data_IF_574985484706
#
_entry.id   IF_574985484706
#
_cell.length_a   1.000
_cell.length_b   1.000
_cell.length_c   1.000
_cell.angle_alpha   90.00
_cell.angle_beta   90.00
_cell.angle_gamma   90.00
#
_symmetry.space_group_name_H-M   'P 1'
#
loop_
_entity.id
_entity.type
_entity.pdbx_description
1 polymer ?
#
# COMPACT_ATOMS: atom_id res chain seq x y z
N UNK A 1 -63.00 -13.16 17.06
CA UNK A 1 -62.81 -14.75 17.11
C UNK A 1 -60.55 -14.78 16.95
N UNK A 2 -60.26 -14.73 18.52
CA UNK A 2 -59.18 -14.04 19.24
C UNK A 2 -57.85 -14.97 18.64
N UNK A 3 -57.26 -13.94 18.64
CA UNK A 3 -55.47 -13.95 17.93
C UNK A 3 -54.99 -14.63 19.52
N UNK A 4 -54.47 -16.16 19.16
CA UNK A 4 -53.66 -16.61 20.24
C UNK A 4 -52.23 -16.17 19.94
N UNK A 5 -51.38 -15.10 21.46
CA UNK A 5 -50.18 -14.62 21.21
C UNK A 5 -49.31 -16.45 21.86
N UNK A 6 -48.31 -16.06 20.95
CA UNK A 6 -47.28 -17.62 21.58
C UNK A 6 -46.11 -16.55 22.31
N UNK A 7 -45.56 -16.48 23.53
CA UNK A 7 -44.40 -16.22 23.72
C UNK A 7 -43.64 -18.11 24.23
N UNK A 8 -42.03 -18.05 24.72
CA UNK A 8 -41.63 -17.05 24.26
C UNK A 8 -39.73 -18.17 23.95
N UNK A 9 -38.62 -17.82 23.99
CA UNK A 9 -37.46 -18.37 24.22
C UNK A 9 -36.15 -17.72 24.75
N UNK A 10 -35.85 -18.22 25.44
CA UNK A 10 -35.30 -17.23 26.20
C UNK A 10 -33.58 -17.11 25.34
N UNK A 11 -32.76 -15.66 25.43
CA UNK A 11 -31.29 -15.49 25.54
C UNK A 11 -30.64 -16.65 26.32
N UNK A 12 -29.31 -17.25 25.68
CA UNK A 12 -28.69 -17.88 26.74
C UNK A 12 -27.64 -16.65 27.41
N UNK A 13 -27.19 -16.70 28.54
CA UNK A 13 -26.51 -15.52 29.46
C UNK A 13 -24.63 -16.45 29.22
N UNK A 14 -24.54 -15.11 29.14
CA UNK A 14 -22.86 -15.00 29.16
C UNK A 14 -22.51 -15.19 30.67
N UNK A 15 -21.65 -16.28 30.28
CA UNK A 15 -20.86 -16.50 31.36
C UNK A 15 -19.89 -16.05 31.80
N UNK A 16 -19.51 -15.67 32.30
CA UNK A 16 -18.32 -14.51 33.16
C UNK A 16 -17.23 -15.62 33.63
N UNK A 17 -16.08 -15.58 32.91
CA UNK A 17 -15.18 -16.89 33.83
C UNK A 17 -13.60 -16.69 32.12
N UNK A 18 -12.57 -16.10 32.65
CA UNK A 18 -11.53 -16.81 32.98
C UNK A 18 -11.00 -16.80 30.92
N UNK A 19 -10.36 -15.78 30.49
CA UNK A 19 -9.17 -15.93 29.58
C UNK A 19 -9.19 -17.13 28.21
N UNK A 20 -9.46 -16.90 27.25
CA UNK A 20 -9.14 -17.35 25.73
C UNK A 20 -9.48 -16.79 24.75
N UNK A 21 -9.14 -16.53 23.80
CA UNK A 21 -9.08 -15.99 22.63
C UNK A 21 -10.75 -16.50 21.54
N UNK A 22 -11.51 -15.36 22.58
CA UNK A 22 -12.88 -15.56 21.50
C UNK A 22 -12.93 -14.90 19.86
N UNK A 23 -12.41 -16.16 18.72
CA UNK A 23 -13.35 -15.87 17.38
C UNK A 23 -14.78 -15.42 17.38
N UNK A 24 -15.27 -13.90 17.30
CA UNK A 24 -17.16 -14.20 16.57
C UNK A 24 -17.04 -14.77 15.27
N UNK A 25 -17.85 -16.00 15.12
CA UNK A 25 -18.04 -16.42 14.15
C UNK A 25 -19.77 -16.11 13.86
N UNK A 26 -19.95 -15.24 12.92
CA UNK A 26 -21.25 -14.73 12.03
C UNK A 26 -22.15 -16.26 11.59
N UNK A 27 -23.25 -15.73 11.64
CA UNK A 27 -24.36 -16.66 10.94
C UNK A 27 -24.51 -16.94 9.39
N UNK A 28 -24.41 -17.99 8.77
CA UNK A 28 -24.75 -18.03 7.69
C UNK A 28 -26.11 -17.46 7.45
N UNK A 29 -26.47 -16.79 5.98
CA UNK A 29 -27.15 -16.23 5.36
C UNK A 29 -28.15 -17.09 4.81
N UNK A 30 -29.42 -16.89 4.59
CA UNK A 30 -30.48 -17.37 3.69
C UNK A 30 -30.72 -17.20 2.51
N UNK A 31 -29.88 -18.30 1.15
CA UNK A 31 -29.99 -17.86 0.01
C UNK A 31 -31.35 -18.36 -0.67
N UNK A 32 -32.14 -17.59 -1.61
CA UNK A 32 -33.17 -18.39 -2.19
C UNK A 32 -32.22 -18.28 -3.73
N UNK A 33 -32.57 -19.24 -4.38
CA UNK A 33 -31.64 -19.47 -5.78
C UNK A 33 -32.87 -18.82 -6.52
N UNK A 34 -32.35 -17.98 -7.67
CA UNK A 34 -32.69 -17.30 -8.72
C UNK A 34 -32.37 -16.35 -9.47
N UNK A 35 -31.50 -16.21 -10.32
CA UNK A 35 -30.79 -15.12 -11.20
C UNK A 35 -30.13 -15.64 -12.33
N UNK A 36 -30.26 -16.92 -13.16
CA UNK A 36 -29.83 -16.73 -13.98
C UNK A 36 -29.93 -16.37 -15.53
N UNK A 37 -30.85 -15.33 -15.54
CA UNK A 37 -31.28 -15.15 -16.75
C UNK A 37 -31.47 -13.90 -17.22
N UNK A 38 -31.02 -12.75 -16.08
CA UNK A 38 -30.55 -10.85 -16.28
C UNK A 38 -28.93 -10.68 -16.91
N UNK A 39 -28.21 -11.34 -16.73
CA UNK A 39 -26.98 -10.92 -17.32
C UNK A 39 -26.39 -10.71 -18.32
N UNK A 40 -27.18 -11.91 -19.33
CA UNK A 40 -27.02 -12.07 -20.54
C UNK A 40 -27.50 -10.64 -21.33
N UNK A 41 -28.51 -9.85 -20.93
CA UNK A 41 -28.71 -8.75 -21.14
C UNK A 41 -27.51 -7.60 -21.09
N UNK A 42 -27.43 -7.48 -19.93
CA UNK A 42 -26.07 -6.18 -19.52
C UNK A 42 -24.87 -6.64 -20.47
N UNK A 43 -24.55 -7.74 -20.23
CA UNK A 43 -22.93 -7.91 -20.78
C UNK A 43 -23.30 -7.74 -22.53
N UNK A 44 -24.68 -8.19 -23.21
CA UNK A 44 -25.25 -7.42 -24.44
C UNK A 44 -25.28 -6.42 -25.15
N UNK A 45 -25.59 -5.67 -23.65
CA UNK A 45 -25.85 -4.02 -23.98
C UNK A 45 -24.07 -3.17 -23.57
N UNK A 46 -23.45 -3.77 -23.19
CA UNK A 46 -21.96 -3.58 -23.20
C UNK A 46 -21.19 -3.61 -23.89
N UNK A 47 -21.35 -4.84 -25.01
CA UNK A 47 -20.98 -5.60 -25.97
C UNK A 47 -21.16 -4.46 -27.07
N UNK A 48 -22.17 -3.69 -27.52
CA UNK A 48 -23.50 -3.35 -28.25
C UNK A 48 -22.78 -1.72 -28.33
N UNK A 49 -22.47 -0.66 -27.67
CA UNK A 49 -21.48 0.15 -27.36
C UNK A 49 -19.99 0.21 -27.75
N UNK A 50 -19.11 -0.33 -27.03
CA UNK A 50 -17.59 -0.40 -27.26
C UNK A 50 -17.62 -1.36 -28.45
N UNK A 51 -17.27 -0.16 -29.64
CA UNK A 51 -16.22 -1.68 -31.01
C UNK A 51 -15.16 -1.59 -30.69
N UNK A 52 -14.63 -2.76 -29.53
CA UNK A 52 -13.41 -3.93 -29.28
C UNK A 52 -14.06 -4.43 -29.24
N UNK A 53 -13.66 -6.19 -30.31
CA UNK A 53 -14.08 -6.91 -29.73
C UNK A 53 -12.96 -7.42 -29.20
N UNK A 54 -13.60 -8.49 -28.11
CA UNK A 54 -12.96 -8.78 -26.70
C UNK A 54 -12.19 -9.94 -27.55
N UNK A 55 -12.52 -9.84 -29.03
CA UNK A 55 -11.30 -11.66 -29.66
C UNK A 55 -9.66 -11.19 -29.24
N UNK A 56 -9.46 -10.23 -29.19
CA UNK A 56 -8.04 -9.60 -29.01
C UNK A 56 -7.00 -9.61 -28.06
N UNK A 57 -7.75 -9.93 -26.81
CA UNK A 57 -7.42 -9.78 -25.13
C UNK A 57 -6.73 -11.54 -24.28
N UNK A 58 -6.27 -12.04 -25.08
CA UNK A 58 -5.14 -13.07 -24.54
C UNK A 58 -4.85 -13.13 -23.33
N UNK A 59 -5.72 -13.76 -22.63
CA UNK A 59 -4.86 -13.83 -20.64
C UNK A 59 -3.83 -14.89 -20.75
N UNK A 60 -2.94 -15.07 -19.97
CA UNK A 60 -1.96 -16.42 -19.88
C UNK A 60 -1.50 -16.70 -18.32
N UNK A 61 -3.21 -15.88 -17.57
CA UNK A 61 -2.92 -16.62 -15.87
C UNK A 61 -1.96 -15.22 -15.08
N UNK A 62 -1.22 -14.46 -15.51
CA UNK A 62 -0.45 -13.99 -14.34
C UNK A 62 -0.14 -12.28 -14.85
N UNK A 63 -0.54 -11.92 -16.22
CA UNK A 63 -0.31 -10.58 -16.44
C UNK A 63 -1.24 -10.15 -17.74
N UNK A 64 -1.79 -9.39 -18.08
CA UNK A 64 -2.59 -8.34 -19.48
C UNK A 64 -1.19 -8.18 -19.98
N UNK A 65 -1.09 -8.90 -21.43
CA UNK A 65 -0.18 -8.07 -22.70
C UNK A 65 -1.11 -7.63 -23.69
N UNK A 66 -0.76 -6.36 -23.66
CA UNK A 66 -1.25 -6.41 -25.53
C UNK A 66 -0.65 -6.30 -26.35
N UNK A 67 -0.93 -7.19 -27.50
CA UNK A 67 -0.10 -7.89 -28.37
C UNK A 67 -0.46 -6.05 -29.27
N UNK A 68 0.92 -6.15 -30.24
CA UNK A 68 0.99 -4.23 -30.63
C UNK A 68 0.43 -4.17 -31.83
N UNK A 69 0.52 -3.07 -32.36
CA UNK A 69 0.53 -2.07 -33.60
C UNK A 69 0.05 -1.04 -34.11
N UNK A 70 1.27 -0.14 -34.19
CA UNK A 70 1.22 1.08 -35.37
C UNK A 70 0.99 2.39 -34.60
N UNK A 71 1.97 3.26 -34.54
CA UNK A 71 1.94 4.80 -34.03
C UNK A 71 1.08 5.64 -34.74
N UNK A 72 0.64 6.87 -34.17
CA UNK A 72 -0.01 8.01 -35.10
C UNK A 72 -0.03 9.29 -33.61
N UNK A 73 0.99 10.49 -33.97
CA UNK A 73 0.85 11.76 -33.84
C UNK A 73 0.43 12.35 -32.82
N UNK A 74 1.36 13.17 -31.88
CA UNK A 74 1.45 13.79 -30.97
C UNK A 74 0.28 14.82 -30.98
N UNK A 75 -0.58 15.08 -30.22
CA UNK A 75 -1.32 16.26 -29.92
C UNK A 75 -1.35 17.24 -29.57
N UNK A 76 -1.00 18.47 -30.34
CA UNK A 76 -0.46 19.88 -29.82
C UNK A 76 -1.43 20.65 -28.48
N UNK A 77 -0.30 20.87 -27.87
CA UNK A 77 -1.04 22.01 -26.25
C UNK A 77 -1.71 22.87 -27.36
N UNK A 78 -3.17 23.26 -27.08
CA UNK A 78 -3.79 24.51 -26.71
C UNK A 78 -3.39 25.24 -25.86
N UNK A 79 -2.60 26.60 -25.46
CA UNK A 79 -2.60 27.86 -24.73
C UNK A 79 -4.13 28.03 -24.53
N UNK A 80 -4.63 28.29 -23.13
CA UNK A 80 -5.44 29.26 -22.66
C UNK A 80 -4.81 30.21 -21.52
N UNK A 81 -4.98 31.07 -22.09
CA UNK A 81 -4.47 32.32 -21.23
C UNK A 81 -5.13 32.80 -20.18
N UNK A 82 -4.73 32.76 -19.03
CA UNK A 82 -5.08 34.17 -18.16
C UNK A 82 -6.37 34.63 -17.39
N UNK A 83 -6.43 34.26 -16.08
CA UNK A 83 -6.76 35.65 -15.42
C UNK A 83 -6.27 35.33 -13.57
N UNK A 84 -5.40 35.89 -13.46
CA UNK A 84 -4.88 36.73 -11.97
C UNK A 84 -5.84 37.69 -11.58
N UNK A 85 -6.35 37.34 -10.17
CA UNK A 85 -6.36 38.30 -9.36
C UNK A 85 -6.25 37.70 -7.83
N UNK A 86 -5.16 37.80 -7.10
CA UNK A 86 -4.59 39.16 -6.42
C UNK A 86 -5.13 39.10 -5.25
N UNK A 87 -4.49 39.30 -4.28
CA UNK A 87 -4.72 39.25 -2.82
C UNK A 87 -3.97 39.39 -2.27
N UNK A 88 -3.21 40.44 -1.26
CA UNK A 88 -2.08 40.51 -0.43
C UNK A 88 -1.85 39.91 0.65
N UNK A 89 -0.60 39.68 0.90
CA UNK A 89 -0.08 39.97 2.28
C UNK A 89 0.05 40.77 2.88
N UNK A 90 -0.08 40.87 4.33
CA UNK A 90 0.18 41.42 5.56
C UNK A 90 -0.87 41.70 6.72
N UNK A 91 -1.00 41.29 7.48
CA UNK A 91 -0.43 42.01 9.12
C UNK A 91 0.19 40.95 10.29
N UNK A 92 1.48 40.91 10.03
CA UNK A 92 2.05 40.57 11.90
C UNK A 92 2.06 42.17 12.55
N UNK A 93 1.72 42.20 13.48
CA UNK A 93 2.12 42.89 15.07
C UNK A 93 0.75 43.19 15.74
N UNK A 94 0.87 42.81 16.81
CA UNK A 94 1.81 43.03 18.11
C UNK A 94 1.25 43.67 19.26
N UNK A 95 1.20 43.15 20.45
CA UNK A 95 0.57 43.57 21.57
C UNK A 95 0.87 42.76 22.41
N UNK A 96 1.65 43.25 23.79
CA UNK A 96 1.95 42.71 24.27
C UNK A 96 1.27 42.70 26.07
N UNK A 97 1.39 41.86 26.94
CA UNK A 97 1.15 42.34 28.38
C UNK A 97 0.20 42.19 29.31
N UNK A 98 -0.05 41.15 30.19
CA UNK A 98 0.09 41.26 31.41
C UNK A 98 -1.64 41.09 32.13
N UNK A 99 -1.04 39.90 33.42
CA UNK A 99 -1.65 40.14 34.52
C UNK A 99 -2.73 39.19 34.78
N UNK A 100 -2.97 37.65 35.27
CA UNK A 100 -3.24 37.00 36.72
C UNK A 100 -4.83 37.59 37.38
N UNK A 101 -5.25 36.04 37.34
CA UNK A 101 -6.04 35.77 38.51
C UNK A 101 -7.63 35.33 38.65
N UNK A 102 -7.62 33.85 38.95
CA UNK A 102 -8.73 33.94 39.63
C UNK A 102 -10.13 33.38 39.56
N UNK A 103 -10.18 32.16 39.60
CA UNK A 103 -11.59 31.50 40.47
C UNK A 103 -12.82 31.01 39.27
N UNK A 104 -13.32 30.12 39.13
CA UNK A 104 -14.37 29.41 39.47
C UNK A 104 -15.52 29.88 38.50
N UNK A 105 -16.04 29.55 37.90
CA UNK A 105 -17.64 28.97 37.85
C UNK A 105 -17.79 27.47 37.90
N UNK A 106 -18.20 26.99 38.34
CA UNK A 106 -19.26 25.94 38.24
C UNK A 106 -20.17 26.14 37.53
N UNK A 107 -20.12 25.87 36.10
CA UNK A 107 -21.70 25.85 35.47
C UNK A 107 -21.78 24.13 35.17
N UNK A 108 -23.35 24.19 35.63
CA UNK A 108 -24.19 23.09 35.45
C UNK A 108 -24.40 22.96 34.26
N UNK A 109 -24.17 21.99 33.50
CA UNK A 109 -24.12 21.68 32.17
C UNK A 109 -25.66 20.75 32.40
N UNK A 110 -26.86 21.64 31.89
CA UNK A 110 -28.12 21.40 31.41
C UNK A 110 -27.86 20.36 30.66
N UNK A 111 -28.52 19.04 30.31
CA UNK A 111 -28.64 18.55 29.79
C UNK A 111 -29.77 18.69 28.47
N UNK A 112 -29.55 19.04 27.55
CA UNK A 112 -29.99 19.17 26.40
C UNK A 112 -29.86 18.06 25.32
N UNK A 113 -31.13 17.61 25.23
CA UNK A 113 -30.91 16.14 23.83
C UNK A 113 -30.38 16.43 22.84
N UNK A 114 -29.35 16.49 22.50
CA UNK A 114 -29.01 15.91 21.25
C UNK A 114 -29.19 14.90 20.79
N UNK A 115 -30.06 14.60 19.70
CA UNK A 115 -29.86 13.00 19.30
C UNK A 115 -28.93 13.21 18.71
N UNK A 116 -28.31 11.44 19.31
CA UNK A 116 -27.17 11.51 18.83
C UNK A 116 -27.02 11.16 17.22
N UNK A 117 -26.28 11.58 16.65
CA UNK A 117 -25.97 11.73 15.56
C UNK A 117 -24.49 10.12 15.67
N UNK A 118 -25.62 9.26 15.96
CA UNK A 118 -24.24 7.79 15.90
C UNK A 118 -23.46 8.07 14.70
N UNK A 119 -21.96 8.09 15.02
CA UNK A 119 -20.72 8.22 14.44
C UNK A 119 -20.96 7.12 13.09
N UNK A 120 -20.86 7.51 12.13
CA UNK A 120 -21.02 6.75 10.96
C UNK A 120 -20.46 5.14 10.24
N UNK A 121 -19.67 5.23 11.31
CA UNK A 121 -18.77 3.80 11.71
C UNK A 121 -19.95 2.66 12.43
N UNK A 122 -20.82 3.60 13.29
CA UNK A 122 -22.08 2.64 13.91
C UNK A 122 -22.84 2.05 13.10
N UNK A 123 -23.03 3.18 12.04
CA UNK A 123 -24.33 2.98 11.15
C UNK A 123 -23.86 1.84 9.76
N UNK A 124 -22.75 1.97 9.42
CA UNK A 124 -21.83 0.72 8.60
C UNK A 124 -21.78 -0.51 9.43
N UNK A 125 -21.25 -0.33 10.70
CA UNK A 125 -21.14 -1.79 11.09
C UNK A 125 -22.20 -2.47 11.33
N UNK A 126 -23.44 -2.28 11.77
CA UNK A 126 -24.77 -2.32 11.87
C UNK A 126 -25.43 -2.68 10.79
N UNK A 127 -24.68 -1.92 9.42
CA UNK A 127 -25.29 -2.80 8.64
C UNK A 127 -24.48 -4.08 7.52
N UNK A 128 -23.91 -3.87 8.32
CA UNK A 128 -22.70 -4.98 8.07
C UNK A 128 -22.87 -6.31 8.61
N UNK A 129 -23.37 -5.74 9.97
CA UNK A 129 -23.50 -7.10 11.00
C UNK A 129 -24.82 -7.42 10.54
N UNK A 130 -26.27 -6.84 10.23
CA UNK A 130 -27.78 -7.10 9.37
C UNK A 130 -27.61 -7.90 8.65
N UNK A 131 -26.35 -7.76 7.07
CA UNK A 131 -26.08 -8.40 6.36
C UNK A 131 -27.54 -8.72 5.22
N UNK A 132 -28.20 -7.33 4.80
CA UNK A 132 -29.53 -7.24 4.78
C UNK A 132 -28.93 -6.67 3.21
N UNK A 133 -28.66 -7.55 2.41
CA UNK A 133 -27.90 -7.47 0.80
C UNK A 133 -29.15 -7.00 -0.45
N UNK A 134 -28.93 -6.43 -1.47
CA UNK A 134 -29.95 -6.02 -2.24
C UNK A 134 -29.98 -7.21 -3.26
N UNK A 135 -31.21 -8.08 -3.12
CA UNK A 135 -31.85 -8.58 -4.40
C UNK A 135 -31.85 -8.37 -6.00
N UNK A 136 -31.41 -7.44 -6.26
CA UNK A 136 -31.32 -6.73 -7.43
C UNK A 136 -29.53 -6.90 -7.30
N UNK A 137 -28.70 -7.23 -6.43
CA UNK A 137 -27.30 -6.64 -6.31
C UNK A 137 -26.85 -5.27 -7.54
N UNK A 138 -25.62 -5.17 -7.87
CA UNK A 138 -25.07 -4.22 -8.60
C UNK A 138 -26.37 -2.97 -9.63
N UNK A 139 -27.12 -3.91 -9.90
CA UNK A 139 -28.26 -3.30 -11.03
C UNK A 139 -29.20 -1.92 -10.14
N UNK A 140 -29.23 -1.89 -8.67
CA UNK A 140 -29.93 -1.17 -7.64
C UNK A 140 -28.46 -0.01 -7.94
N UNK A 141 -27.38 -0.16 -7.51
CA UNK A 141 -26.31 0.79 -7.85
C UNK A 141 -26.06 1.81 -9.09
N UNK A 142 -25.97 1.08 -10.05
CA UNK A 142 -25.68 1.55 -11.01
C UNK A 142 -26.76 2.08 -11.98
N UNK A 143 -28.17 2.05 -11.81
CA UNK A 143 -29.50 3.01 -11.56
C UNK A 143 -29.05 5.02 -11.44
N UNK A 144 -27.94 5.07 -10.18
CA UNK A 144 -28.04 6.03 -9.88
C UNK A 144 -26.51 6.82 -10.50
N UNK A 145 -25.73 5.53 -10.13
CA UNK A 145 -23.99 5.15 -10.08
C UNK A 145 -23.59 4.56 -11.24
N UNK A 146 -23.55 5.93 -12.73
CA UNK A 146 -23.06 5.27 -14.15
C UNK A 146 -21.89 6.29 -14.56
N UNK A 147 -21.33 6.13 -16.06
CA UNK A 147 -20.75 6.91 -16.62
C UNK A 147 -20.21 8.23 -16.39
N UNK A 148 -21.62 9.20 -16.13
CA UNK A 148 -21.68 10.49 -15.79
C UNK A 148 -21.20 10.98 -14.78
N UNK A 149 -21.78 9.94 -13.63
CA UNK A 149 -21.51 10.84 -12.44
C UNK A 149 -19.66 10.57 -12.30
N UNK A 150 -19.47 11.83 -11.33
CA UNK A 150 -18.02 12.77 -11.53
C UNK A 150 -17.16 11.60 -11.18
N UNK A 151 -17.04 10.39 -10.36
CA UNK A 151 -16.28 9.27 -9.98
C UNK A 151 -17.15 8.13 -10.75
N UNK A 152 -16.87 7.50 -11.98
CA UNK A 152 -17.28 6.67 -12.71
C UNK A 152 -16.75 5.16 -11.56
N UNK A 153 -17.63 4.58 -11.46
CA UNK A 153 -17.76 3.47 -10.43
C UNK A 153 -17.34 1.58 -11.83
N UNK A 154 -17.64 2.22 -12.96
CA UNK A 154 -17.67 1.08 -14.22
C UNK A 154 -16.08 0.92 -14.36
N UNK A 155 -15.02 1.19 -14.37
CA UNK A 155 -13.23 0.93 -14.00
C UNK A 155 -13.43 -0.27 -13.42
N UNK A 156 -14.17 -0.72 -12.61
CA UNK A 156 -14.12 -1.81 -11.48
C UNK A 156 -14.46 -3.00 -12.43
N UNK A 157 -15.20 -2.60 -13.61
CA UNK A 157 -15.22 -3.99 -15.10
C UNK A 157 -14.11 -4.18 -15.81
N UNK A 158 -12.79 -3.29 -15.58
CA UNK A 158 -11.80 -3.12 -16.25
C UNK A 158 -10.87 -4.28 -15.43
N UNK A 159 -10.95 -4.34 -14.03
CA UNK A 159 -10.29 -5.37 -13.01
C UNK A 159 -10.32 -6.54 -12.89
N UNK A 160 -9.95 -7.48 -12.28
CA UNK A 160 -10.47 -8.93 -12.07
C UNK A 160 -11.74 -9.02 -10.58
N UNK A 161 -11.67 -7.56 -10.30
CA UNK A 161 -12.48 -7.58 -9.09
C UNK A 161 -14.33 -7.48 -9.94
N UNK A 162 -14.49 -6.97 -10.97
CA UNK A 162 -15.59 -7.07 -11.94
C UNK A 162 -15.45 -8.01 -12.73
N UNK A 163 -14.86 -9.23 -12.69
CA UNK A 163 -14.70 -10.14 -14.00
C UNK A 163 -15.66 -10.87 -13.36
N UNK A 164 -17.17 -11.75 -14.00
CA UNK A 164 -17.73 -12.60 -13.32
C UNK A 164 -17.51 -13.72 -13.78
N UNK A 165 -16.18 -14.29 -14.49
CA UNK A 165 -15.67 -15.45 -14.61
C UNK A 165 -14.85 -15.41 -13.79
N UNK A 166 -14.24 -14.71 -12.65
CA UNK A 166 -13.55 -15.38 -11.30
C UNK A 166 -14.13 -15.76 -10.52
N UNK A 167 -14.38 -17.06 -10.25
CA UNK A 167 -14.98 -17.67 -9.57
C UNK A 167 -14.71 -16.73 -8.20
N UNK A 168 -13.75 -16.38 -7.56
CA UNK A 168 -13.53 -15.90 -5.61
C UNK A 168 -14.01 -13.89 -6.31
N UNK A 169 -14.23 -13.60 -7.71
CA UNK A 169 -14.73 -12.14 -7.72
C UNK A 169 -15.61 -11.94 -6.71
N UNK A 170 -15.76 -10.29 -6.60
CA UNK A 170 -17.08 -9.85 -5.86
C UNK A 170 -18.20 -10.38 -6.99
N UNK A 171 -17.73 -9.95 -8.20
CA UNK A 171 -18.90 -9.84 -9.46
C UNK A 171 -19.21 -11.85 -10.12
N UNK A 172 -18.71 -12.28 -9.25
CA UNK A 172 -18.36 -14.27 -9.94
C UNK A 172 -20.12 -14.55 -9.76
N UNK A 173 -20.06 -15.34 -10.82
CA UNK A 173 -21.22 -15.84 -11.48
C UNK A 173 -20.97 -17.38 -10.84
N UNK A 174 -22.53 -17.98 -10.76
CA UNK A 174 -22.63 -19.44 -10.01
C UNK A 174 -22.46 -20.00 -8.93
N UNK A 175 -23.33 -19.57 -7.93
CA UNK A 175 -23.16 -19.61 -6.53
C UNK A 175 -21.78 -19.81 -5.93
N UNK A 176 -21.41 -18.61 -6.00
CA UNK A 176 -20.01 -18.47 -4.85
C UNK A 176 -20.44 -18.17 -3.81
N UNK A 177 -19.87 -18.30 -2.76
CA UNK A 177 -20.06 -18.37 -1.67
C UNK A 177 -19.65 -16.94 -0.92
N UNK A 178 -20.78 -16.00 -0.36
CA UNK A 178 -20.39 -14.55 0.33
C UNK A 178 -18.70 -14.50 1.33
N UNK A 179 -18.28 -13.22 0.36
CA UNK A 179 -18.62 -12.13 0.14
C UNK A 179 -18.57 -12.09 -1.89
N UNK A 180 -18.07 -13.45 -1.90
CA UNK A 180 -18.29 -12.97 -3.31
C UNK A 180 -19.47 -13.45 -4.01
N UNK A 181 -19.96 -12.82 -5.02
CA UNK A 181 -21.18 -12.75 -5.68
C UNK A 181 -21.63 -11.43 -5.28
N UNK A 182 -21.90 -10.77 -4.37
CA UNK A 182 -22.54 -9.58 -3.45
C UNK A 182 -22.10 -8.83 -4.29
N UNK A 183 -21.23 -8.67 -5.51
CA UNK A 183 -21.29 -7.38 -6.42
C UNK A 183 -20.48 -6.30 -5.93
N UNK A 184 -21.00 -4.93 -5.80
CA UNK A 184 -20.66 -4.00 -5.48
C UNK A 184 -20.67 -3.97 -3.97
N UNK A 185 -21.56 -4.89 -3.33
CA UNK A 185 -21.91 -4.85 -2.06
C UNK A 185 -20.98 -5.91 -0.78
N UNK A 186 -20.08 -6.34 -1.59
CA UNK A 186 -19.14 -7.22 -1.06
C UNK A 186 -17.83 -6.48 -0.68
N UNK A 187 -17.97 -5.34 -1.00
CA UNK A 187 -16.58 -4.14 -0.62
C UNK A 187 -17.53 -2.94 -0.01
N UNK A 188 -19.06 -2.71 -0.76
CA UNK A 188 -19.58 -1.11 0.23
C UNK A 188 -20.13 -1.83 0.79
N UNK A 189 -20.43 -2.80 1.27
CA UNK A 189 -21.86 -3.49 2.46
C UNK A 189 -22.83 -3.23 1.91
N UNK A 190 -24.02 -3.68 2.38
CA UNK A 190 -25.57 -3.44 2.65
C UNK A 190 -25.99 -2.23 1.72
N UNK A 191 -26.61 -2.17 0.82
CA UNK A 191 -27.18 -1.04 0.81
C UNK A 191 -27.99 -0.15 1.29
N UNK A 192 -29.12 -1.05 2.16
CA UNK A 192 -29.78 -0.40 3.18
C UNK A 192 -30.79 0.98 2.63
N UNK A 193 -31.02 1.79 3.38
CA UNK A 193 -31.89 2.61 2.85
C UNK A 193 -31.17 3.87 1.51
N UNK A 194 -29.80 3.71 1.57
CA UNK A 194 -29.41 4.69 0.67
C UNK A 194 -29.55 4.16 -0.64
N UNK A 195 -30.24 3.33 -1.05
CA UNK A 195 -31.47 2.80 -2.11
C UNK A 195 -32.13 3.58 -2.53
N UNK A 196 -33.02 4.33 -1.80
CA UNK A 196 -34.16 4.85 -1.95
C UNK A 196 -34.24 6.15 -2.90
N UNK A 197 -35.27 5.98 -3.34
CA UNK A 197 -34.98 6.92 -4.58
C UNK A 197 -35.57 8.21 -3.98
N UNK A 198 -36.52 8.61 -2.98
CA UNK A 198 -37.52 9.29 -2.56
C UNK A 198 -37.08 9.01 -1.25
N UNK A 199 -36.36 10.25 0.00
CA UNK A 199 -36.21 10.10 1.13
C UNK A 199 -37.15 11.47 1.48
N UNK A 200 -37.90 10.73 3.34
CA UNK A 200 -38.65 11.97 3.33
C UNK A 200 -37.84 13.23 3.80
N UNK A 201 -38.24 14.31 3.38
CA UNK A 201 -37.50 16.13 3.62
C UNK A 201 -36.64 15.73 5.27
N UNK A 202 -35.84 16.23 4.95
CA UNK A 202 -35.27 16.14 6.40
C UNK A 202 -34.00 14.81 6.79
N UNK A 203 -34.51 14.21 5.70
CA UNK A 203 -33.54 12.76 6.06
C UNK A 203 -32.50 12.35 5.25
N UNK A 204 -31.59 12.08 5.90
CA UNK A 204 -30.36 12.19 4.67
C UNK A 204 -29.75 10.51 4.29
N UNK A 205 -29.25 10.11 2.83
CA UNK A 205 -29.27 9.23 2.75
C UNK A 205 -28.14 8.31 3.32
N UNK A 206 -28.44 7.15 3.94
CA UNK A 206 -27.77 6.26 4.48
C UNK A 206 -26.31 6.15 3.96
N UNK A 207 -24.85 6.55 4.97
CA UNK A 207 -23.92 5.71 4.35
C UNK A 207 -23.49 4.30 3.64
N UNK A 208 -22.93 4.79 3.01
CA UNK A 208 -22.32 3.50 1.94
C UNK A 208 -20.78 3.74 2.51
N UNK A 209 -20.03 2.77 2.90
CA UNK A 209 -18.70 2.30 3.04
C UNK A 209 -17.95 3.11 1.54
N UNK A 210 -17.32 4.05 1.88
CA UNK A 210 -16.04 4.45 1.01
C UNK A 210 -14.33 4.20 1.36
N UNK A 211 -13.91 4.32 0.80
CA UNK A 211 -12.33 3.88 0.69
C UNK A 211 -11.42 5.21 0.30
N UNK A 212 -10.47 4.87 1.44
CA UNK A 212 -8.99 5.96 0.43
C UNK A 212 -9.31 7.29 0.83
N UNK A 213 -8.75 7.91 0.03
CA UNK A 213 -8.82 9.51 0.51
C UNK A 213 -10.32 10.10 0.76
N UNK A 214 -11.42 8.94 0.43
CA UNK A 214 -12.81 9.47 0.80
C UNK A 214 -13.80 8.57 1.87
N UNK A 215 -12.37 7.75 2.46
CA UNK A 215 -13.05 6.68 3.47
C UNK A 215 -14.34 7.46 4.41
N UNK A 216 -15.41 7.55 4.69
CA UNK A 216 -15.60 7.54 5.77
C UNK A 216 -16.06 6.30 6.95
N UNK A 217 -15.25 5.75 7.03
CA UNK A 217 -14.64 4.65 8.15
C UNK A 217 -13.57 4.69 8.70
N UNK A 218 -12.98 3.93 9.86
CA UNK A 218 -11.86 3.52 10.15
C UNK A 218 -11.03 2.42 9.63
N UNK A 219 -9.47 2.96 8.90
CA UNK A 219 -8.64 2.49 8.24
C UNK A 219 -8.46 0.66 8.42
N UNK A 220 -8.88 0.20 10.14
CA UNK A 220 -9.40 -0.97 10.03
C UNK A 220 -10.47 -1.58 9.68
N UNK A 221 -11.42 -0.82 9.39
CA UNK A 221 -12.98 -1.74 9.01
C UNK A 221 -12.95 -1.68 7.96
N UNK A 222 -11.97 -0.51 6.66
CA UNK A 222 -11.69 -0.60 5.36
C UNK A 222 -10.90 -2.05 5.31
N UNK A 223 -9.70 -2.01 5.41
CA UNK A 223 -9.02 -3.05 5.36
C UNK A 223 -9.50 -4.81 5.72
N UNK A 224 -10.57 -4.50 6.94
CA UNK A 224 -11.22 -5.65 6.94
C UNK A 224 -12.16 -6.05 5.93
N UNK A 225 -12.82 -5.39 4.49
CA UNK A 225 -13.49 -5.65 3.55
C UNK A 225 -12.35 -6.40 2.61
N UNK A 226 -10.88 -5.53 2.42
CA UNK A 226 -10.40 -6.69 1.32
C UNK A 226 -9.66 -8.24 2.20
N UNK A 227 -9.94 -8.21 3.60
CA UNK A 227 -8.99 -8.92 4.14
C UNK A 227 -9.79 -10.04 4.21
N UNK A 228 -11.32 -10.40 4.25
CA UNK A 228 -12.21 -11.30 4.29
C UNK A 228 -11.99 -12.01 2.85
N UNK A 229 -11.47 -11.53 1.79
CA UNK A 229 -10.90 -12.15 0.52
C UNK A 229 -9.59 -12.56 0.41
N UNK A 230 -8.89 -11.32 0.97
CA UNK A 230 -7.16 -11.66 0.73
C UNK A 230 -6.23 -11.90 1.58
N UNK A 231 -7.07 -12.40 3.17
CA UNK A 231 -6.26 -12.77 3.85
C UNK A 231 -5.45 -13.96 3.64
N UNK A 232 -4.50 -13.81 3.01
CA UNK A 232 -3.54 -15.16 2.29
C UNK A 232 -2.29 -15.33 3.09
N UNK A 233 -1.66 -16.35 2.56
CA UNK A 233 0.07 -16.20 2.80
C UNK A 233 0.69 -14.83 2.33
N UNK A 234 0.52 -14.42 1.23
CA UNK A 234 1.37 -12.99 0.95
C UNK A 234 0.81 -11.89 1.92
N UNK A 235 -0.34 -12.23 2.82
CA UNK A 235 -0.79 -10.61 3.94
C UNK A 235 -0.96 -11.57 5.19
N UNK A 236 -0.28 -12.31 5.63
CA UNK A 236 -0.19 -13.43 7.09
C UNK A 236 0.21 -12.29 7.83
N UNK A 237 1.10 -11.10 7.53
CA UNK A 237 2.23 -10.28 8.50
C UNK A 237 1.09 -8.82 8.13
N UNK A 238 0.02 -8.84 7.70
CA UNK A 238 0.08 -7.37 7.54
C UNK A 238 -0.93 -6.83 9.25
N UNK A 239 -1.33 -7.68 9.86
CA UNK A 239 -1.67 -7.52 11.55
C UNK A 239 -0.49 -7.16 12.05
N UNK A 240 -0.22 -6.13 12.46
CA UNK A 240 1.25 -5.67 13.26
C UNK A 240 1.92 -4.94 12.18
N UNK A 241 1.89 -4.87 10.94
CA UNK A 241 3.20 -4.31 10.29
C UNK A 241 2.79 -2.89 10.35
N UNK A 242 4.62 -2.30 10.06
CA UNK A 242 4.76 -0.74 9.83
C UNK A 242 3.37 -0.17 9.28
N UNK A 243 2.64 -0.44 8.18
CA UNK A 243 1.82 0.01 7.48
C UNK A 243 0.33 0.49 8.02
N UNK A 244 0.03 -0.95 8.28
CA UNK A 244 -0.90 -1.14 9.54
C UNK A 244 -1.32 -0.26 10.75
N UNK A 245 0.04 -0.65 11.45
CA UNK A 245 0.05 0.40 12.84
C UNK A 245 0.38 1.82 12.13
N UNK A 246 0.45 2.50 10.93
CA UNK A 246 0.14 3.64 10.78
C UNK A 246 -1.68 4.36 10.37
N UNK A 247 -2.03 3.20 10.15
CA UNK A 247 -3.19 3.48 9.78
C UNK A 247 -3.34 3.57 8.30
N UNK A 248 -2.53 2.92 8.24
CA UNK A 248 -2.96 2.95 6.54
C UNK A 248 -4.17 1.58 5.89
N UNK A 249 -4.79 2.11 4.88
CA UNK A 249 -5.67 1.79 4.16
C UNK A 249 -5.19 1.11 3.09
N UNK A 250 -5.75 -0.45 2.65
CA UNK A 250 -5.50 -0.94 1.41
C UNK A 250 -5.54 0.15 0.34
N UNK A 251 -6.91 0.80 0.63
CA UNK A 251 -7.07 1.81 -0.52
C UNK A 251 -6.32 3.06 -0.89
N UNK A 252 -4.93 3.42 0.33
CA UNK A 252 -4.06 4.31 0.08
C UNK A 252 -3.20 4.20 -0.97
N UNK A 253 -2.81 2.85 -1.30
CA UNK A 253 -1.95 2.64 -1.96
C UNK A 253 -3.44 2.32 -3.41
N UNK A 254 -3.83 1.13 -3.29
CA UNK A 254 -4.55 0.46 -4.54
C UNK A 254 -5.57 1.20 -4.84
N UNK A 255 -5.62 1.20 -6.70
CA UNK A 255 -7.22 1.80 -6.83
C UNK A 255 -7.74 0.50 -7.52
N UNK A 256 -8.89 0.58 -7.13
CA UNK A 256 -9.62 -0.77 -7.82
C UNK A 256 -10.84 0.15 -8.79
N UNK A 257 -11.07 1.34 -9.04
CA UNK A 257 -11.90 1.87 -9.83
C UNK A 257 -11.19 3.08 -10.75
N UNK A 258 -10.44 1.93 -11.53
CA UNK A 258 -9.50 2.18 -12.53
C UNK A 258 -9.14 1.24 -13.33
N UNK A 259 -8.70 1.48 -14.49
CA UNK A 259 -8.64 0.19 -15.64
C UNK A 259 -7.31 -0.16 -15.24
N UNK A 260 -6.07 0.34 -14.19
CA UNK A 260 -4.68 0.31 -13.74
C UNK A 260 -4.17 0.45 -12.81
N UNK A 261 -4.31 -0.01 -11.32
CA UNK A 261 -3.67 0.41 -10.49
C UNK A 261 -2.05 0.98 -10.45
N UNK A 262 -2.11 1.72 -9.95
CA UNK A 262 -0.98 2.46 -9.98
C UNK A 262 -0.15 1.51 -9.53
N UNK A 263 0.20 1.41 -8.55
CA UNK A 263 1.32 0.37 -7.47
C UNK A 263 1.47 -0.85 -7.92
N UNK A 264 0.79 -1.29 -9.29
CA UNK A 264 1.31 -2.62 -9.88
C UNK A 264 2.22 -2.34 -11.05
N UNK A 265 2.39 -1.08 -11.56
CA UNK A 265 3.07 -0.68 -12.75
C UNK A 265 4.11 -0.13 -11.89
N UNK A 266 5.86 -0.55 -12.75
CA UNK A 266 6.86 -0.19 -12.18
C UNK A 266 7.20 1.28 -11.78
N UNK A 267 6.31 1.97 -12.43
CA UNK A 267 7.09 3.67 -12.25
C UNK A 267 6.00 4.43 -11.35
N UNK A 268 4.46 3.35 -11.67
CA UNK A 268 3.01 4.53 -10.73
C UNK A 268 3.90 3.80 -9.03
N UNK A 269 4.46 2.50 -8.76
CA UNK A 269 4.60 2.09 -7.36
C UNK A 269 6.11 2.80 -6.92
N UNK A 270 6.72 3.22 -7.59
CA UNK A 270 7.84 3.91 -6.72
C UNK A 270 7.21 5.52 -6.80
N UNK A 271 6.52 5.85 -7.64
CA UNK A 271 5.93 7.33 -7.43
C UNK A 271 4.84 7.22 -6.28
N UNK A 272 4.08 6.27 -6.04
CA UNK A 272 3.27 6.08 -4.42
C UNK A 272 3.92 5.96 -3.54
N UNK A 273 5.49 5.05 -3.69
CA UNK A 273 6.18 4.77 -2.14
C UNK A 273 6.55 6.37 -2.17
N UNK A 274 7.38 7.20 -2.57
CA UNK A 274 7.74 8.19 -2.58
C UNK A 274 6.99 9.76 -2.08
N UNK A 275 5.21 9.42 -2.21
CA UNK A 275 4.67 10.10 -1.94
C UNK A 275 4.85 10.50 -0.43
N UNK A 276 5.01 9.27 0.75
CA UNK A 276 5.72 9.77 2.34
C UNK A 276 6.82 9.44 2.36
N UNK A 277 7.31 8.44 1.48
CA UNK A 277 9.31 7.99 1.75
C UNK A 277 10.24 8.89 1.02
N UNK A 278 9.91 9.94 1.37
CA UNK A 278 10.36 11.45 0.75
C UNK A 278 11.63 11.09 1.28
N UNK A 279 12.69 10.67 1.97
CA UNK A 279 13.97 10.53 2.46
C UNK A 279 14.53 9.82 1.34
N UNK A 280 14.28 8.48 1.60
CA UNK A 280 14.05 7.44 0.56
C UNK A 280 14.18 7.81 -1.16
N UNK A 281 12.89 8.94 -1.49
CA UNK A 281 13.24 9.10 -2.57
C UNK A 281 14.67 10.27 -2.99
N UNK A 282 14.97 10.57 -1.98
CA UNK A 282 16.30 11.83 -2.06
C UNK A 282 17.48 11.18 -2.03
N UNK A 283 17.41 9.84 -1.49
CA UNK A 283 18.35 8.94 -1.53
C UNK A 283 18.63 8.02 -2.88
N UNK A 284 17.75 7.88 -3.16
CA UNK A 284 17.57 7.08 -4.39
C UNK A 284 18.06 7.70 -5.77
N UNK A 285 17.95 9.31 -5.91
CA UNK A 285 18.85 10.56 -6.64
C UNK A 285 20.14 10.85 -6.71
N UNK A 286 20.43 10.20 -4.95
CA UNK A 286 22.40 10.31 -4.93
C UNK A 286 23.37 9.59 -6.34
N UNK A 287 24.29 10.14 -5.83
CA UNK A 287 25.20 9.88 -7.17
C UNK A 287 25.33 8.45 -7.32
N UNK A 288 24.98 7.30 -6.23
CA UNK A 288 25.34 6.09 -6.03
C UNK A 288 23.95 5.42 -5.85
N UNK A 289 23.07 4.84 -6.47
CA UNK A 289 22.00 4.42 -5.94
C UNK A 289 21.52 3.30 -6.87
N UNK A 290 20.75 2.34 -6.53
CA UNK A 290 19.88 1.32 -6.93
C UNK A 290 19.11 2.36 -7.95
N UNK A 291 19.10 1.22 -9.26
CA UNK A 291 18.47 1.66 -10.35
C UNK A 291 16.77 2.16 -10.07
N UNK A 292 16.27 2.89 -9.26
CA UNK A 292 14.91 3.25 -9.02
C UNK A 292 14.73 4.25 -9.91
N UNK A 293 14.91 4.99 -9.76
CA UNK A 293 14.75 6.64 -10.68
C UNK A 293 14.52 5.85 -12.05
N UNK A 294 15.47 5.00 -12.99
CA UNK A 294 15.20 4.57 -14.02
C UNK A 294 13.76 3.74 -13.83
N UNK A 295 13.00 2.94 -12.96
CA UNK A 295 12.27 1.92 -12.78
C UNK A 295 12.42 1.00 -13.25
N UNK A 296 13.75 0.37 -12.60
CA UNK A 296 14.27 -0.86 -13.34
C UNK A 296 14.34 -2.06 -12.19
N UNK A 297 14.34 -1.28 -10.77
CA UNK A 297 14.10 -2.02 -10.24
C UNK A 297 12.76 -1.15 -8.96
N UNK A 298 12.14 -1.58 -8.33
CA UNK A 298 11.08 -1.09 -7.88
C UNK A 298 11.38 -1.78 -6.18
N UNK A 299 10.42 -0.64 -5.27
CA UNK A 299 10.60 -1.05 -3.65
C UNK A 299 9.71 -2.30 -3.78
N UNK A 300 9.22 -3.39 -4.33
CA UNK A 300 9.15 -4.58 -3.81
C UNK A 300 10.22 -5.71 -3.47
N UNK A 301 10.87 -5.03 -4.79
CA UNK A 301 11.76 -6.19 -4.79
C UNK A 301 12.48 -6.49 -4.04
N UNK A 302 12.73 -5.38 -2.78
CA UNK A 302 13.23 -5.48 -1.71
C UNK A 302 12.53 -5.68 -0.37
N UNK A 303 11.26 -4.99 -0.76
CA UNK A 303 10.16 -4.71 0.86
C UNK A 303 8.87 -5.39 0.25
N UNK A 304 8.32 -6.10 1.25
CA UNK A 304 6.96 -6.75 1.20
C UNK A 304 5.93 -5.50 1.88
N UNK A 305 4.94 -4.47 0.89
CA UNK A 305 4.41 -3.43 1.99
C UNK A 305 3.63 -4.21 2.81
N UNK A 306 2.89 -5.21 2.51
CA UNK A 306 2.33 -5.93 3.46
C UNK A 306 2.60 -6.46 4.91
N UNK A 307 3.80 -6.07 4.65
CA UNK A 307 4.26 -6.59 6.38
C UNK A 307 5.45 -7.86 6.30
N UNK A 308 6.41 -8.17 6.98
CA UNK A 308 7.29 -9.02 6.97
C UNK A 308 7.41 -9.57 8.53
N UNK A 309 8.77 -10.76 8.68
CA UNK A 309 8.59 -11.27 9.95
C UNK A 309 10.43 -10.63 10.49
N UNK A 310 10.23 -9.88 9.68
CA UNK A 310 11.68 -8.23 10.12
C UNK A 310 11.60 -7.28 10.19
N UNK A 311 12.09 -6.54 10.65
CA UNK A 311 12.31 -5.07 11.47
C UNK A 311 12.25 -3.97 10.17
N UNK A 312 13.04 -4.52 8.70
CA UNK A 312 12.78 -3.16 7.55
C UNK A 312 12.02 -3.95 6.21
N UNK A 313 10.57 -4.90 6.82
CA UNK A 313 9.63 -5.48 5.33
C UNK A 313 10.41 -5.92 4.45
N UNK A 314 11.83 -6.52 4.63
CA UNK A 314 13.10 -7.39 3.53
C UNK A 314 11.81 -8.48 3.06
N UNK A 315 12.13 -9.08 2.01
CA UNK A 315 11.21 -9.89 1.12
C UNK A 315 11.54 -11.26 1.96
N UNK A 316 12.89 -11.24 2.37
CA UNK A 316 13.86 -12.39 2.98
C UNK A 316 14.36 -11.77 3.85
N UNK A 317 14.25 -13.36 5.41
CA UNK A 317 14.10 -13.23 6.38
C UNK A 317 15.57 -12.30 7.01
N UNK A 318 16.37 -12.20 6.17
CA UNK A 318 17.40 -11.01 6.40
C UNK A 318 17.84 -10.09 5.09
N UNK A 319 18.43 -8.67 5.27
CA UNK A 319 18.98 -8.31 4.55
C UNK A 319 20.06 -8.76 3.46
N UNK A 320 20.96 -9.51 4.21
CA UNK A 320 22.07 -10.02 2.82
C UNK A 320 21.27 -11.07 2.18
N UNK A 321 20.26 -11.99 2.76
CA UNK A 321 19.03 -13.08 1.76
C UNK A 321 18.59 -12.50 0.92
N UNK A 322 17.78 -11.05 0.82
CA UNK A 322 17.33 -10.13 -0.33
C UNK A 322 18.64 -9.43 -1.00
N UNK A 323 19.73 -9.25 -0.87
CA UNK A 323 20.66 -8.72 -1.19
C UNK A 323 21.17 -10.01 -2.44
N UNK A 324 20.85 -11.01 -1.82
CA UNK A 324 21.52 -12.28 -2.60
C UNK A 324 20.66 -12.81 -3.69
N UNK A 325 19.32 -11.98 -3.90
CA UNK A 325 18.43 -12.36 -4.82
C UNK A 325 18.82 -11.71 -6.33
N UNK A 326 19.61 -11.03 -6.22
CA UNK A 326 20.20 -10.41 -7.53
C UNK A 326 21.54 -10.47 -7.53
N UNK A 327 22.64 -10.17 -5.92
CA UNK A 327 24.21 -10.05 -5.67
C UNK A 327 24.65 -11.91 -5.51
N UNK A 328 24.24 -12.65 -5.99
CA UNK A 328 24.10 -14.10 -5.60
C UNK A 328 26.00 -14.70 -5.15
N UNK A 329 26.79 -13.83 -6.27
CA UNK A 329 27.92 -14.31 -5.95
C UNK A 329 28.84 -13.89 -5.03
N UNK A 330 27.91 -12.92 -4.12
CA UNK A 330 28.51 -12.40 -2.59
C UNK A 330 27.87 -13.30 -1.78
N UNK A 331 27.17 -14.16 -2.10
CA UNK A 331 26.40 -15.45 -1.25
C UNK A 331 27.79 -16.26 -0.20
N UNK A 332 28.44 -16.93 -0.67
CA UNK A 332 29.27 -17.83 -0.03
C UNK A 332 28.61 -19.01 0.22
N UNK A 333 29.43 -19.86 1.13
CA UNK A 333 30.80 -19.59 1.69
C UNK A 333 32.16 -19.24 0.93
N UNK A 334 32.74 -18.30 1.00
CA UNK A 334 34.13 -18.25 1.06
C UNK A 334 35.27 -19.03 1.22
N UNK A 335 36.40 -19.37 1.22
CA UNK A 335 37.75 -19.63 1.67
C UNK A 335 37.93 -18.55 2.86
N UNK A 336 37.99 -17.76 2.78
CA UNK A 336 38.22 -16.60 3.69
C UNK A 336 37.13 -15.32 3.29
N UNK A 337 36.23 -15.57 4.37
CA UNK A 337 34.97 -14.76 4.15
C UNK A 337 35.80 -13.39 5.16
N UNK A 338 34.92 -11.88 4.49
CA UNK A 338 35.27 -10.77 5.43
C UNK A 338 34.19 -10.63 6.40
N UNK A 339 34.53 -10.49 7.62
CA UNK A 339 33.57 -10.92 8.30
C UNK A 339 32.13 -9.59 8.72
N UNK A 340 32.18 -8.64 8.64
CA UNK A 340 31.47 -7.41 7.78
C UNK A 340 29.99 -7.76 6.98
N UNK A 341 31.06 -8.87 5.93
CA UNK A 341 30.17 -9.31 4.52
C UNK A 341 28.84 -10.36 5.36
N UNK A 342 29.48 -11.42 5.53
CA UNK A 342 28.48 -12.37 6.31
C UNK A 342 27.76 -11.76 7.34
N UNK A 343 27.78 -10.79 8.28
CA UNK A 343 27.47 -10.13 9.16
C UNK A 343 25.72 -9.76 8.83
N UNK A 344 26.37 -8.48 7.99
CA UNK A 344 25.23 -7.11 7.04
C UNK A 344 26.16 -6.03 6.21
N UNK A 345 25.50 -6.43 4.95
CA UNK A 345 25.67 -5.81 3.88
C UNK A 345 25.43 -4.50 4.15
N UNK A 346 24.43 -3.81 5.22
CA UNK A 346 24.48 -2.45 5.35
C UNK A 346 25.20 -2.26 6.35
N UNK A 347 26.30 -2.72 6.96
CA UNK A 347 27.76 -2.02 7.70
C UNK A 347 28.58 -0.92 6.57
N UNK A 348 28.26 -1.78 5.27
CA UNK A 348 29.53 -0.88 4.24
C UNK A 348 28.80 -0.29 3.59
N UNK A 349 26.90 -0.83 3.13
CA UNK A 349 26.31 0.17 1.86
C UNK A 349 25.19 0.37 2.50
N UNK A 350 24.92 1.67 1.68
CA UNK A 350 23.27 2.54 2.04
C UNK A 350 22.55 1.75 0.69
N UNK A 351 21.54 0.93 1.32
CA UNK A 351 20.91 -0.04 -0.29
C UNK A 351 20.22 1.25 -0.96
N UNK A 352 19.09 2.34 -0.71
CA UNK A 352 19.00 3.33 -1.55
C UNK A 352 19.74 4.64 -2.28
N UNK A 353 20.68 4.81 -1.47
CA UNK A 353 21.87 5.47 -2.19
C UNK A 353 22.48 6.20 -1.36
N UNK A 354 23.99 6.53 -2.24
CA UNK A 354 24.58 7.20 -1.63
C UNK A 354 25.60 7.99 -2.21
N UNK A 355 26.36 9.11 -1.46
CA UNK A 355 27.07 10.10 -2.52
C UNK A 355 29.04 9.37 -2.48
N UNK A 356 29.09 8.71 -2.13
CA UNK A 356 30.26 7.59 -2.50
C UNK A 356 29.73 6.55 -3.40
N UNK A 357 30.49 6.12 -4.47
CA UNK A 357 30.55 5.16 -4.98
C UNK A 357 30.15 4.03 -4.31
N UNK A 358 29.93 2.67 -5.31
CA UNK A 358 29.08 1.49 -4.70
C UNK A 358 28.44 1.72 -3.40
N UNK A 359 27.53 2.62 -3.76
CA UNK A 359 26.58 2.64 -2.45
C UNK A 359 27.04 2.93 -1.44
N UNK A 360 28.57 2.99 -0.67
CA UNK A 360 29.29 3.06 0.52
C UNK A 360 28.84 4.19 1.50
N UNK A 361 28.62 3.56 2.62
CA UNK A 361 27.87 4.38 3.89
C UNK A 361 29.35 5.71 4.33
N UNK A 362 30.70 4.95 3.70
CA UNK A 362 31.84 5.92 3.77
C UNK A 362 32.75 5.88 2.52
N UNK A 363 33.91 6.44 2.25
CA UNK A 363 34.99 6.48 0.98
C UNK A 363 35.61 5.60 1.43
N UNK A 364 36.67 4.73 0.86
CA UNK A 364 37.61 4.37 1.36
C UNK A 364 38.92 5.41 1.62
N UNK A 365 39.80 5.79 2.33
CA UNK A 365 40.45 4.63 2.80
C UNK A 365 39.33 4.60 4.51
N UNK A 366 38.51 5.53 4.84
CA UNK A 366 37.91 5.39 6.08
C UNK A 366 36.72 4.57 6.39
N UNK A 367 36.47 4.14 5.43
CA UNK A 367 35.59 3.19 5.80
C UNK A 367 36.40 1.32 5.91
N UNK A 368 37.63 1.90 5.63
CA UNK A 368 38.32 0.25 6.09
C UNK A 368 38.58 0.45 7.50
N UNK A 369 39.25 1.72 7.53
CA UNK A 369 40.26 2.20 8.93
C UNK A 369 38.93 2.47 10.10
N UNK A 370 38.06 2.51 9.67
CA UNK A 370 36.66 2.14 10.99
C UNK A 370 36.82 0.98 11.54
N UNK A 371 37.32 -0.16 10.87
CA UNK A 371 37.44 -1.66 11.94
C UNK A 371 39.08 -2.03 12.02
N UNK A 372 40.09 -1.60 10.83
CA UNK A 372 41.23 -1.72 10.85
C UNK A 372 42.35 -0.99 11.32
N UNK A 373 42.57 -1.05 12.83
CA UNK A 373 43.29 0.09 13.30
C UNK A 373 44.73 -0.49 13.83
N UNK A 374 45.01 -1.78 13.41
CA UNK A 374 46.28 -2.29 13.79
C UNK A 374 47.62 -1.40 13.23
N UNK A 375 48.44 -1.56 13.95
CA UNK A 375 49.40 -0.47 13.42
C UNK A 375 49.97 -0.93 12.01
N UNK A 376 50.98 -0.39 11.25
CA UNK A 376 50.86 -0.22 9.84
C UNK A 376 50.73 0.86 8.88
N UNK A 377 50.53 0.10 7.56
CA UNK A 377 50.08 1.20 6.93
C UNK A 377 48.30 1.09 7.04
N UNK A 378 47.45 0.35 7.68
CA UNK A 378 46.12 0.79 7.79
C UNK A 378 45.57 1.45 8.80
N UNK A 379 46.41 2.32 9.58
CA UNK A 379 46.30 3.68 10.16
C UNK A 379 46.63 4.55 10.31
N UNK A 380 47.37 4.47 9.05
CA UNK A 380 48.50 5.82 8.67
C UNK A 380 46.62 7.31 8.68
N UNK A 381 47.27 8.31 9.37
CA UNK A 381 46.66 9.53 9.18
C UNK A 381 47.49 9.73 7.44
N UNK A 382 45.88 10.24 6.89
CA UNK A 382 45.55 10.35 5.33
C UNK A 382 45.12 12.09 5.67
N UNK A 383 45.93 12.90 4.90
CA UNK A 383 45.50 14.19 4.54
C UNK A 383 45.79 15.20 3.57
N UNK A 384 45.01 16.21 3.19
CA UNK A 384 44.60 16.32 1.49
C UNK A 384 46.10 16.67 1.05
N UNK A 385 47.25 16.90 1.94
CA UNK A 385 48.36 17.21 1.55
C UNK A 385 49.13 16.22 0.44
N UNK A 386 48.78 15.09 0.50
CA UNK A 386 49.11 13.47 0.03
C UNK A 386 47.78 13.61 -0.84
N UNK A 387 47.61 14.61 -1.72
CA UNK A 387 46.96 14.42 -3.07
C UNK A 387 47.77 15.30 -3.82
N UNK A 388 47.89 14.80 -5.47
CA UNK A 388 48.75 14.86 -6.32
C UNK A 388 48.60 16.96 -6.27
N UNK A 389 49.86 17.51 -6.58
CA UNK A 389 50.23 17.20 -7.76
C UNK A 389 51.83 16.72 -6.68
N UNK A 390 51.98 16.36 -5.28
CA UNK A 390 53.14 16.07 -4.39
C UNK A 390 52.88 15.30 -2.82
N UNK A 391 53.56 14.57 -2.29
CA UNK A 391 53.95 12.93 -2.85
C UNK A 391 52.39 12.59 -2.24
N UNK A 392 51.86 12.37 -3.81
CA UNK A 392 50.37 11.26 -3.67
C UNK A 392 50.78 9.99 -2.56
N UNK A 393 49.58 9.80 -1.69
CA UNK A 393 49.30 8.72 -1.16
C UNK A 393 48.69 7.36 -2.20
N UNK A 394 49.26 6.73 -1.77
CA UNK A 394 48.56 5.28 -3.06
C UNK A 394 47.40 4.92 -2.18
N UNK A 395 47.15 5.33 -0.70
CA UNK A 395 46.18 5.10 -0.01
C UNK A 395 44.81 6.40 -0.57
N UNK A 396 45.07 7.32 -0.54
CA UNK A 396 44.35 8.28 -1.20
C UNK A 396 43.67 8.46 -2.73
N UNK A 397 44.50 7.23 -4.06
CA UNK A 397 44.05 7.55 -5.26
C UNK A 397 43.75 6.43 -5.61
N UNK A 398 42.52 6.82 -6.93
CA UNK A 398 42.24 5.80 -7.01
C UNK A 398 40.94 4.68 -6.54
N UNK A 399 40.92 3.46 -5.93
CA UNK A 399 40.08 2.66 -5.06
C UNK A 399 40.84 2.37 -4.01
N UNK A 400 41.69 3.50 -3.18
CA UNK A 400 42.50 3.60 -2.42
C UNK A 400 43.00 1.99 -1.88
N UNK A 401 42.80 1.82 -0.61
CA UNK A 401 42.70 0.31 -0.18
C UNK A 401 42.67 -0.67 -1.26
N UNK A 402 41.34 -0.82 -1.92
CA UNK A 402 41.32 -1.38 -2.86
C UNK A 402 42.18 -1.86 -3.86
N UNK A 403 43.07 -0.81 -4.35
CA UNK A 403 44.24 -1.18 -5.37
C UNK A 403 45.16 -2.44 -4.95
N UNK A 404 45.33 -2.77 -3.74
CA UNK A 404 45.78 -3.76 -3.38
C UNK A 404 44.80 -5.34 -2.64
N UNK A 405 44.32 -4.60 -2.06
CA UNK A 405 42.72 -5.47 -1.30
C UNK A 405 41.52 -5.65 -2.07
N UNK A 406 41.24 -6.34 -3.55
CA UNK A 406 40.47 -6.28 -4.62
C UNK A 406 39.29 -6.92 -4.04
N UNK A 407 39.26 -8.24 -3.08
CA UNK A 407 38.48 -8.91 -2.91
C UNK A 407 37.88 -9.16 -1.37
N UNK A 408 37.23 -7.46 -1.36
CA UNK A 408 36.79 -6.97 -0.12
C UNK A 408 35.36 -8.13 0.22
N UNK A 409 34.69 -8.27 -0.61
CA UNK A 409 33.32 -9.20 -0.41
C UNK A 409 33.85 -10.81 0.12
N UNK A 410 35.34 -11.53 -0.01
CA UNK A 410 36.02 -12.66 0.41
C UNK A 410 36.79 -13.35 -0.76
N UNK A 411 37.38 -14.44 -0.26
CA UNK A 411 38.29 -14.74 -1.72
C UNK A 411 38.24 -16.50 -1.48
N UNK A 412 38.32 -16.91 -2.28
CA UNK A 412 38.29 -18.32 -2.31
C UNK A 412 39.90 -19.34 -2.92
N UNK A 413 40.69 -18.06 -3.03
CA UNK A 413 42.30 -18.15 -3.34
C UNK A 413 43.08 -18.76 -1.78
N UNK A 414 43.70 -19.62 -2.15
CA UNK A 414 44.65 -20.18 -1.23
C UNK A 414 45.13 -19.35 -0.03
N UNK A 415 45.41 -18.21 -0.39
CA UNK A 415 46.79 -17.62 0.05
C UNK A 415 45.73 -15.89 0.08
N UNK A 416 44.08 -16.42 0.18
CA UNK A 416 43.47 -15.12 -0.12
C UNK A 416 42.87 -14.62 1.51
N UNK A 417 43.25 -14.75 2.70
CA UNK A 417 43.63 -14.05 3.88
C UNK A 417 43.51 -13.03 3.95
N UNK A 418 44.24 -12.30 2.73
CA UNK A 418 44.15 -10.53 2.99
C UNK A 418 43.48 -9.94 1.69
N UNK A 419 42.47 -10.42 0.84
CA UNK A 419 41.35 -9.97 0.28
C UNK A 419 42.57 -9.06 -1.22
N UNK A 420 43.78 -9.78 -1.43
CA UNK A 420 44.59 -9.62 -2.69
C UNK A 420 44.07 -10.21 -3.85
N UNK A 421 43.65 -11.55 -3.65
CA UNK A 421 43.14 -12.30 -4.73
C UNK A 421 42.43 -13.44 -4.14
#
# INVERSE_FOLDING_TARGET
>A
MQKQRRRPQSLPACATGSRGNGSCSLPAPNISTGGGDVLHRTVAWLQSRHRRRWSDVAWDGEDVRYLGGRGLGRPRSRRSRGCFRGFDTSCYRGVHAGRLAALGCVLLFAATGAAAVEPADDILLDKLTDGEYSRRGADTCLGCHDEEEPFPTLDVFATVHGHPAVARSPFAMGGAEPPAGLQCEACHGPIGEHGRQILPEGVEREPILNFGKRGNAEASLQNGLCLQCHQTYARARWAGSAHERSDMACADCHRIHAETDAVRTMTGQNETCWGCHRDVAADALKRSAHPLRDSQIVCRDCHDPHGTDNDKLNVRATANETCFTCHAEMRGPFLWEHPPVVEDCMLCHSPHGSNQPALLVRRPPQLCQACHSSPGHRSLGLGPEQLPPRPTSEFLLAKACLNCHGEVHGSNHPSGNLFRR
#
